data_IF_913167182469
#
_entry.id   IF_913167182469
#
_cell.length_a   1.000
_cell.length_b   1.000
_cell.length_c   1.000
_cell.angle_alpha   90.00
_cell.angle_beta   90.00
_cell.angle_gamma   90.00
#
_symmetry.space_group_name_H-M   'P 1'
#
loop_
_entity.id
_entity.type
_entity.pdbx_description
1 polymer ?
#
# COMPACT_ATOMS: atom_id res chain seq x y z
N UNK A 1 53.44 16.73 -26.36
CA UNK A 1 52.67 16.02 -26.51
C UNK A 1 51.29 17.19 -26.39
N UNK A 2 50.57 17.70 -26.66
CA UNK A 2 49.55 18.52 -26.83
C UNK A 2 48.54 18.47 -26.42
N UNK A 3 47.98 19.57 -25.26
CA UNK A 3 47.03 20.43 -25.35
C UNK A 3 45.42 19.65 -25.53
N UNK A 4 44.79 19.87 -24.41
CA UNK A 4 42.99 20.42 -25.06
C UNK A 4 41.94 19.71 -23.70
N UNK A 5 41.64 20.60 -23.18
CA UNK A 5 40.22 21.26 -22.76
C UNK A 5 39.20 19.98 -22.66
N UNK A 6 38.76 20.35 -21.29
CA UNK A 6 37.43 20.10 -20.74
C UNK A 6 36.20 19.80 -22.01
N UNK A 7 35.48 19.18 -21.71
CA UNK A 7 33.77 18.58 -21.47
C UNK A 7 33.23 18.40 -21.02
N UNK A 8 32.19 19.74 -19.79
CA UNK A 8 31.70 19.06 -18.73
C UNK A 8 30.26 18.23 -19.52
N UNK A 9 29.59 16.88 -19.36
CA UNK A 9 28.90 16.35 -19.81
C UNK A 9 27.86 16.43 -18.63
N UNK A 10 26.68 17.35 -18.71
CA UNK A 10 25.77 17.82 -17.62
C UNK A 10 24.39 16.26 -17.94
N UNK A 11 24.18 15.66 -16.41
CA UNK A 11 23.35 15.31 -15.82
C UNK A 11 22.59 15.40 -17.22
N UNK A 12 21.39 14.38 -17.44
CA UNK A 12 19.57 14.23 -17.04
C UNK A 12 19.30 13.58 -16.11
N UNK A 13 18.18 14.28 -15.33
CA UNK A 13 17.32 13.77 -14.46
C UNK A 13 16.59 12.35 -14.90
N UNK A 14 15.98 11.61 -14.21
CA UNK A 14 14.67 11.24 -14.32
C UNK A 14 15.23 10.01 -13.39
N UNK A 15 14.59 9.76 -12.27
CA UNK A 15 13.12 8.34 -12.08
C UNK A 15 13.63 7.30 -12.38
N UNK A 16 13.75 6.12 -11.14
CA UNK A 16 13.44 5.00 -11.07
C UNK A 16 14.94 4.45 -10.39
N UNK A 17 14.79 5.12 -8.69
CA UNK A 17 15.55 4.07 -7.65
C UNK A 17 14.45 3.52 -6.73
N UNK A 18 14.41 2.10 -7.67
CA UNK A 18 14.03 0.86 -6.93
C UNK A 18 14.26 1.12 -5.45
N UNK A 19 13.22 0.97 -5.15
CA UNK A 19 13.24 1.01 -3.20
C UNK A 19 13.23 0.04 -2.63
N UNK A 20 13.87 -1.08 -3.19
CA UNK A 20 14.06 -2.10 -2.87
C UNK A 20 15.66 -2.32 -2.32
N UNK A 21 16.08 -1.30 -1.05
CA UNK A 21 17.19 -1.09 -0.34
C UNK A 21 17.12 -1.96 0.76
N UNK A 22 17.37 -3.08 0.42
CA UNK A 22 17.94 -4.25 1.64
C UNK A 22 17.54 -3.92 3.33
N UNK A 23 16.54 -4.45 3.44
CA UNK A 23 15.93 -4.84 4.76
C UNK A 23 16.70 -5.60 5.57
N UNK A 24 18.05 -4.77 6.26
CA UNK A 24 18.64 -5.30 7.50
C UNK A 24 17.89 -6.30 8.56
N UNK A 25 18.18 -7.40 9.18
CA UNK A 25 17.95 -8.20 9.84
C UNK A 25 17.12 -7.62 10.98
N UNK A 26 18.51 -6.31 11.24
CA UNK A 26 18.10 -6.08 12.97
C UNK A 26 16.63 -4.56 12.37
N UNK A 27 16.01 -4.80 11.61
CA UNK A 27 14.98 -3.65 11.28
C UNK A 27 13.50 -4.70 10.97
N UNK A 28 13.18 -5.73 11.45
CA UNK A 28 12.51 -6.83 11.44
C UNK A 28 11.95 -6.65 12.69
N UNK A 29 10.83 -5.88 13.29
CA UNK A 29 10.22 -5.63 14.55
C UNK A 29 10.37 -7.16 15.29
N UNK A 30 10.01 -7.23 16.53
CA UNK A 30 9.39 -7.80 17.33
C UNK A 30 7.84 -8.34 17.38
N UNK A 31 7.48 -9.20 17.07
CA UNK A 31 6.03 -9.97 17.53
C UNK A 31 5.53 -8.67 17.86
N UNK A 32 5.40 -8.83 19.62
CA UNK A 32 5.17 -7.72 20.17
C UNK A 32 5.05 -6.27 19.73
N UNK A 33 6.34 -6.04 19.17
CA UNK A 33 6.43 -4.39 18.65
C UNK A 33 5.89 -4.14 17.62
N UNK A 34 5.24 -5.29 16.35
CA UNK A 34 4.65 -5.38 15.64
C UNK A 34 2.91 -4.92 15.90
N UNK A 35 2.58 -5.61 16.89
CA UNK A 35 0.92 -5.57 17.36
C UNK A 35 0.89 -4.70 17.96
N UNK A 36 1.85 -4.01 18.83
CA UNK A 36 1.39 -2.65 19.49
C UNK A 36 1.51 -1.64 18.26
N UNK A 37 2.67 -1.66 17.28
CA UNK A 37 2.76 -0.45 16.14
C UNK A 37 1.20 -0.86 15.37
N UNK A 38 0.56 -1.64 14.71
CA UNK A 38 -0.33 -2.52 14.56
C UNK A 38 -1.13 -1.68 14.99
N UNK A 39 -1.69 -1.78 16.31
CA UNK A 39 -3.08 -1.25 17.03
C UNK A 39 -2.76 0.15 17.28
N UNK A 40 -1.65 0.87 17.75
CA UNK A 40 -1.89 2.21 17.31
C UNK A 40 -1.80 3.11 15.99
N UNK A 41 -1.25 2.76 14.76
CA UNK A 41 -1.94 2.89 13.09
C UNK A 41 -3.35 2.65 13.32
N UNK A 42 -3.84 1.25 13.84
CA UNK A 42 -5.47 0.96 13.77
C UNK A 42 -5.85 2.17 14.83
N UNK A 43 -5.66 2.49 15.78
CA UNK A 43 -6.12 3.78 16.48
C UNK A 43 -6.46 5.16 15.69
N UNK A 44 -5.25 5.13 15.51
CA UNK A 44 -5.05 6.39 14.78
C UNK A 44 -6.07 6.56 13.29
N UNK A 45 -5.99 5.39 12.59
CA UNK A 45 -7.24 5.28 11.67
C UNK A 45 -8.31 5.90 12.27
N UNK A 46 -9.03 5.24 12.97
CA UNK A 46 -10.24 4.81 13.63
C UNK A 46 -10.74 6.39 13.99
N UNK A 47 -9.70 7.28 14.97
CA UNK A 47 -10.09 8.57 15.32
C UNK A 47 -9.44 9.99 14.11
N UNK A 48 -9.23 9.40 12.50
CA UNK A 48 -8.98 9.82 11.88
C UNK A 48 -8.22 10.51 11.90
N UNK A 49 -6.51 10.18 12.69
CA UNK A 49 -5.27 11.13 12.83
C UNK A 49 -4.71 10.37 11.59
N UNK A 50 -5.19 11.01 10.88
CA UNK A 50 -4.21 10.61 9.04
C UNK A 50 -3.06 10.47 9.04
N UNK A 51 -2.58 11.37 9.60
CA UNK A 51 -1.59 12.13 9.23
C UNK A 51 -0.45 11.16 10.75
N UNK A 52 -0.88 11.08 11.55
CA UNK A 52 -0.10 9.96 12.32
C UNK A 52 -0.28 8.29 11.99
N UNK A 53 -1.15 7.82 10.99
CA UNK A 53 -1.47 6.48 10.93
C UNK A 53 -0.54 6.36 9.79
N UNK A 54 -0.29 7.18 8.98
CA UNK A 54 0.28 7.23 7.84
C UNK A 54 2.32 7.07 7.80
N UNK A 55 2.85 7.55 8.76
CA UNK A 55 4.03 6.78 8.81
C UNK A 55 4.18 5.44 9.22
N UNK A 56 3.14 5.05 10.45
CA UNK A 56 3.44 3.72 10.72
C UNK A 56 2.88 2.25 9.91
N UNK A 57 1.94 2.80 9.06
CA UNK A 57 1.77 1.92 8.22
C UNK A 57 2.44 1.66 7.12
N UNK A 58 3.28 2.84 6.48
CA UNK A 58 4.35 2.64 5.49
C UNK A 58 5.55 1.83 5.99
N UNK A 59 5.68 1.97 7.30
CA UNK A 59 6.89 1.41 8.14
C UNK A 59 6.69 -0.42 8.13
N UNK A 60 5.61 -0.56 8.44
CA UNK A 60 5.39 -1.58 8.82
C UNK A 60 5.25 -2.96 7.22
N UNK A 61 4.61 -1.56 6.07
CA UNK A 61 4.54 -2.30 4.35
C UNK A 61 5.74 -2.30 4.29
N UNK A 62 7.20 -1.32 4.50
CA UNK A 62 8.03 -1.86 4.26
C UNK A 62 8.56 -2.95 5.15
N UNK A 63 8.40 -3.55 6.35
CA UNK A 63 9.13 -4.46 6.86
C UNK A 63 8.52 -6.12 6.79
N UNK A 64 7.43 -5.76 6.54
CA UNK A 64 6.55 -6.69 6.41
C UNK A 64 5.88 -6.88 4.76
N UNK A 65 5.90 -6.46 3.80
CA UNK A 65 5.64 -6.42 2.64
C UNK A 65 4.44 -7.72 1.86
N UNK A 66 5.05 -8.50 2.53
CA UNK A 66 3.84 -9.37 2.34
C UNK A 66 2.37 -9.47 3.42
N UNK A 67 2.56 -8.92 4.50
CA UNK A 67 1.53 -8.69 5.36
C UNK A 67 -0.06 -8.30 4.37
N UNK A 68 -0.75 -8.33 4.82
CA UNK A 68 -2.22 -7.59 4.27
C UNK A 68 -2.59 -7.00 4.87
N UNK A 69 -2.40 -7.28 6.31
CA UNK A 69 -3.58 -6.05 7.52
C UNK A 69 -2.95 -4.77 6.62
N UNK A 70 -1.57 -4.18 7.48
CA UNK A 70 -0.97 -3.52 7.02
C UNK A 70 -1.01 -2.45 5.70
N UNK A 71 -0.92 -3.14 4.85
CA UNK A 71 -1.59 -3.08 3.67
C UNK A 71 -2.74 -2.59 3.37
N UNK A 72 -3.70 -3.17 4.00
CA UNK A 72 -4.84 -3.10 3.23
C UNK A 72 -5.33 -1.67 4.39
N UNK A 73 -4.61 -1.53 5.67
CA UNK A 73 -5.07 -0.60 6.24
C UNK A 73 -4.58 0.93 5.30
N UNK A 74 -3.07 0.88 5.38
CA UNK A 74 -2.56 2.27 3.99
C UNK A 74 -3.76 1.88 2.75
N UNK A 75 -4.45 1.07 2.61
CA UNK A 75 -5.18 1.32 1.13
C UNK A 75 -6.32 2.39 1.58
N UNK A 76 -6.86 1.75 2.68
CA UNK A 76 -8.19 2.27 3.20
C UNK A 76 -7.59 3.90 3.74
N UNK A 77 -6.55 3.95 4.21
CA UNK A 77 -6.13 5.80 4.68
C UNK A 77 -5.46 6.43 2.99
N UNK A 78 -5.58 5.57 2.49
CA UNK A 78 -5.34 6.56 0.75
C UNK A 78 -6.70 6.89 0.08
N UNK A 79 -7.70 5.67 0.27
CA UNK A 79 -9.09 6.03 0.35
C UNK A 79 -9.66 7.39 0.85
N UNK A 80 -9.83 7.41 2.43
CA UNK A 80 -9.79 8.38 3.25
C UNK A 80 -9.58 8.94 2.49
N UNK A 81 -8.20 9.56 2.60
CA UNK A 81 -7.64 10.88 2.00
C UNK A 81 -7.82 11.57 0.24
N UNK A 82 -8.74 10.49 -0.46
CA UNK A 82 -8.88 10.74 -1.35
C UNK A 82 -8.10 10.29 -2.68
N UNK A 83 -7.08 9.90 -2.51
CA UNK A 83 -6.09 8.86 -3.33
C UNK A 83 -6.05 8.18 -3.96
N UNK A 84 -7.33 7.68 -4.54
CA UNK A 84 -7.86 6.46 -5.06
C UNK A 84 -7.17 5.60 -5.68
N UNK A 85 -6.27 5.76 -6.12
CA UNK A 85 -5.67 5.12 -7.77
C UNK A 85 -4.07 4.73 -6.81
N UNK A 86 -3.84 5.57 -5.62
CA UNK A 86 -2.84 4.72 -4.46
C UNK A 86 -3.35 3.72 -3.68
N UNK A 87 -4.52 3.39 -3.38
CA UNK A 87 -5.18 2.88 -2.34
C UNK A 87 -5.48 1.63 -3.12
N UNK A 88 -5.98 1.64 -4.51
CA UNK A 88 -5.88 0.14 -5.60
C UNK A 88 -4.41 -0.01 -5.64
N UNK A 89 -3.15 0.96 -5.99
CA UNK A 89 -1.66 -0.16 -5.52
C UNK A 89 -1.91 -1.18 -4.58
N UNK A 90 -2.26 -0.59 -3.47
CA UNK A 90 -2.04 -1.61 -2.55
C UNK A 90 -2.64 -2.40 -2.60
N UNK A 91 -4.16 -1.87 -2.67
CA UNK A 91 -5.14 -3.56 -2.78
C UNK A 91 -4.49 -4.60 -4.02
N UNK A 92 -3.62 -4.45 -4.99
CA UNK A 92 -3.43 -4.93 -6.06
C UNK A 92 -2.22 -5.86 -5.13
N UNK A 93 -1.36 -4.92 -4.59
CA UNK A 93 -0.65 -5.57 -3.93
C UNK A 93 -0.90 -6.51 -2.75
N UNK A 94 -1.89 -6.42 -1.72
CA UNK A 94 -2.76 -7.81 -1.01
C UNK A 94 -2.85 -8.77 -2.13
N UNK A 95 -3.73 -8.85 -3.33
CA UNK A 95 -4.18 -10.09 -4.24
C UNK A 95 -2.38 -10.60 -4.60
N UNK A 96 -1.80 -9.79 -5.01
CA UNK A 96 -0.23 -10.41 -5.54
C UNK A 96 0.55 -10.96 -4.60
N UNK A 97 0.02 -11.52 -3.14
CA UNK A 97 0.79 -12.04 -2.25
C UNK A 97 0.54 -13.27 -2.44
N UNK A 98 1.71 -14.07 -1.99
CA UNK A 98 1.72 -15.74 -2.13
C UNK A 98 0.92 -16.65 -0.99
N UNK A 99 0.06 -15.96 -0.86
CA UNK A 99 -0.96 -16.45 0.65
C UNK A 99 -1.67 -16.35 0.01
N UNK A 100 -2.39 -15.18 -1.20
CA UNK A 100 -3.70 -15.26 -1.94
C UNK A 100 -4.27 -14.01 -1.30
N UNK A 101 -6.05 -13.61 -1.59
CA UNK A 101 -6.76 -12.64 -0.68
C UNK A 101 -7.53 -13.34 0.56
N UNK A 102 -6.98 -12.93 1.86
CA UNK A 102 -7.01 -13.47 3.01
C UNK A 102 -8.61 -13.06 3.64
N UNK A 103 -8.37 -10.96 3.25
CA UNK A 103 -9.50 -10.22 3.47
C UNK A 103 -11.05 -9.59 2.69
N UNK A 104 -11.79 -10.34 2.34
CA UNK A 104 -12.79 -9.90 0.98
C UNK A 104 -12.76 -8.45 1.56
N UNK A 105 -12.83 -7.99 2.46
CA UNK A 105 -12.71 -6.25 2.20
C UNK A 105 -12.14 -5.14 1.61
N UNK A 106 -11.09 -6.15 1.26
CA UNK A 106 -10.20 -5.61 0.06
C UNK A 106 -11.04 -5.54 -1.10
N UNK A 107 -12.23 -6.50 -1.75
CA UNK A 107 -12.96 -6.22 -3.22
C UNK A 107 -14.24 -4.86 -2.91
N UNK A 108 -14.32 -4.89 -1.17
CA UNK A 108 -15.12 -3.97 -0.98
C UNK A 108 -14.50 -2.53 -1.09
N UNK A 109 -13.31 -2.36 -0.70
CA UNK A 109 -12.54 -1.34 -0.90
C UNK A 109 -12.08 -1.18 -2.43
N UNK A 110 -12.01 -1.79 -2.76
CA UNK A 110 -11.54 -1.47 -4.10
C UNK A 110 -12.80 -1.12 -5.27
N UNK A 111 -13.90 -1.60 -4.73
CA UNK A 111 -15.78 -1.51 -5.42
C UNK A 111 -14.90 0.39 -5.18
N UNK A 112 -15.04 0.86 -3.68
CA UNK A 112 -15.85 2.24 -3.56
C UNK A 112 -13.86 3.01 -4.37
N UNK A 113 -13.45 2.43 -4.38
CA UNK A 113 -12.12 2.97 -5.06
C UNK A 113 -12.35 3.62 -6.75
N UNK A 114 -12.94 2.26 -7.60
CA UNK A 114 -13.12 2.61 -9.00
C UNK A 114 -14.42 3.65 -8.67
N UNK A 115 -15.17 3.24 -7.73
CA UNK A 115 -16.62 4.54 -7.85
C UNK A 115 -15.90 5.81 -8.12
N UNK A 116 -14.98 5.98 -7.43
CA UNK A 116 -14.10 7.97 -6.74
C UNK A 116 -13.38 8.04 -7.90
N UNK A 117 -12.73 7.03 -9.00
CA UNK A 117 -12.34 7.02 -10.30
C UNK A 117 -13.91 7.32 -11.15
N UNK A 118 -14.53 6.79 -11.10
CA UNK A 118 -15.93 6.80 -12.15
C UNK A 118 -16.30 5.64 -12.76
N UNK A 119 -15.15 4.62 -12.32
CA UNK A 119 -14.69 3.20 -13.25
C UNK A 119 -15.74 2.17 -12.72
N UNK A 120 -17.63 3.07 -12.87
CA UNK A 120 -18.57 1.97 -12.44
C UNK A 120 -18.94 0.27 -12.66
N UNK A 121 -18.06 0.08 -14.23
CA UNK A 121 -17.81 -1.42 -14.20
C UNK A 121 -17.39 -2.16 -13.27
N UNK A 122 -16.12 -1.69 -12.88
CA UNK A 122 -15.24 -2.29 -12.11
C UNK A 122 -15.75 -2.78 -10.69
N UNK A 123 -16.25 -1.32 -9.99
CA UNK A 123 -17.22 -1.41 -8.93
C UNK A 123 -17.97 -2.07 -8.87
N UNK A 124 -18.56 -2.19 -9.74
CA UNK A 124 -19.66 -3.58 -9.75
C UNK A 124 -19.09 -4.46 -9.40
N UNK A 125 -18.55 -4.82 -10.34
CA UNK A 125 -17.47 -6.77 -10.28
C UNK A 125 -17.03 -6.83 -8.96
N UNK A 126 -15.91 -5.63 -8.28
CA UNK A 126 -15.82 -5.79 -7.22
C UNK A 126 -16.76 -6.18 -6.25
N UNK A 127 -17.41 -5.62 -6.28
CA UNK A 127 -18.88 -5.08 -5.15
C UNK A 127 -19.56 -6.98 -5.43
N UNK A 128 -19.40 -7.49 -6.36
CA UNK A 128 -20.37 -8.67 -6.84
C UNK A 128 -19.09 -9.99 -6.17
N UNK A 129 -17.96 -9.68 -5.94
CA UNK A 129 -16.82 -10.51 -5.82
C UNK A 129 -16.49 -10.80 -4.16
N UNK A 130 -17.14 -9.24 -3.49
CA UNK A 130 -17.05 -9.18 -2.07
C UNK A 130 -18.88 -9.76 -1.54
N UNK A 131 -19.80 -9.84 -2.19
CA UNK A 131 -21.03 -10.43 -2.37
C UNK A 131 -21.12 -11.59 -2.30
N UNK A 132 -20.49 -12.51 -3.68
CA UNK A 132 -20.99 -13.65 -3.71
C UNK A 132 -20.05 -14.53 -2.85
N UNK A 133 -19.04 -14.02 -1.91
CA UNK A 133 -18.33 -15.01 -0.44
C UNK A 133 -19.37 -15.26 0.20
N UNK A 134 -20.75 -14.39 0.59
CA UNK A 134 -21.46 -14.76 1.47
C UNK A 134 -22.92 -15.66 1.29
N UNK A 135 -22.24 -16.33 -0.07
CA UNK A 135 -23.61 -17.60 -0.75
C UNK A 135 -22.94 -18.61 -1.01
N UNK A 136 -21.65 -18.88 -0.84
CA UNK A 136 -21.35 -20.70 -0.24
C UNK A 136 -21.98 -21.07 0.62
N UNK A 137 -22.95 -22.07 0.96
CA UNK A 137 -23.80 -22.56 1.76
C UNK A 137 -22.66 -23.53 2.54
#
# INVERSE_FOLDING_TARGET
MGTGQTTVKKQPDGTGESVNKDLRTEDILNPQQYDWLSGVATVYLQTRQYAKAQPLLSLLVRLYPSDQKPLMQLAYLHYLQGNAEQALKCCDRCESSAQGVKDRRLYLLRSFCHLKLGNKNLATDNYHYFSASRMMP
#
